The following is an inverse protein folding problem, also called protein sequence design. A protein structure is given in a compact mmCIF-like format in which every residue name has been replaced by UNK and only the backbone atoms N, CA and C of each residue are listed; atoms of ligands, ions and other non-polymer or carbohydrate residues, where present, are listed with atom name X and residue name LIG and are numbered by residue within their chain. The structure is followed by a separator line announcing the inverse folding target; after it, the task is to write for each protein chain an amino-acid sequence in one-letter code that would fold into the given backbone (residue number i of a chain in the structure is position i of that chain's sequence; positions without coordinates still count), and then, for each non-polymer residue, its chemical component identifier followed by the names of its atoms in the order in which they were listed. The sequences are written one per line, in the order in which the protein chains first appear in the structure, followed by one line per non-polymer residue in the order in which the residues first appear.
data_IF_499890716489
#
_entry.id   IF_499890716489
#
_cell.length_a   1.000
_cell.length_b   1.000
_cell.length_c   1.000
_cell.angle_alpha   90.00
_cell.angle_beta   90.00
_cell.angle_gamma   90.00
#
_symmetry.space_group_name_H-M   'P 1'
#
loop_
_entity.id
_entity.type
_entity.pdbx_description
1 polymer ?
#
# COMPACT_ATOMS: atom_id res chain seq x y z
N UNK A 1 27.28 -8.36 9.97
CA UNK A 1 27.78 -7.42 9.02
C UNK A 1 27.02 -6.68 8.26
N UNK A 2 26.02 -7.14 7.83
CA UNK A 2 25.09 -6.49 6.87
C UNK A 2 24.54 -5.48 7.10
N UNK A 3 23.55 -5.76 8.21
CA UNK A 3 22.95 -4.50 9.00
C UNK A 3 23.78 -3.35 9.49
N UNK A 4 25.01 -3.38 9.54
CA UNK A 4 25.53 -2.51 9.93
C UNK A 4 25.85 -1.10 9.27
N UNK A 5 25.37 -1.07 8.40
CA UNK A 5 25.58 0.19 7.30
C UNK A 5 23.87 0.36 6.99
N UNK A 6 22.91 -0.41 6.39
CA UNK A 6 21.69 0.14 6.29
C UNK A 6 20.86 0.38 7.89
N UNK A 7 21.56 0.45 8.59
CA UNK A 7 20.53 0.51 10.00
C UNK A 7 20.26 1.73 10.26
N UNK A 8 18.80 2.13 10.46
CA UNK A 8 18.80 3.80 10.24
C UNK A 8 18.47 4.21 9.17
N UNK A 9 18.62 3.70 7.98
CA UNK A 9 18.14 4.23 6.70
C UNK A 9 17.08 4.22 6.00
N UNK A 10 16.66 5.00 5.05
CA UNK A 10 15.57 4.70 4.23
C UNK A 10 15.43 3.26 4.00
N UNK A 11 16.05 1.84 3.72
CA UNK A 11 15.52 0.84 3.60
C UNK A 11 14.74 0.33 5.53
N UNK A 12 15.53 0.87 6.36
CA UNK A 12 14.96 0.06 7.09
C UNK A 12 13.33 1.14 7.30
N UNK A 13 12.94 2.14 6.59
CA UNK A 13 11.56 2.60 6.69
C UNK A 13 10.64 1.46 5.43
N UNK A 14 11.67 1.31 4.28
CA UNK A 14 11.28 0.49 2.64
C UNK A 14 10.50 -0.78 3.63
N UNK A 15 11.29 -1.02 4.51
CA UNK A 15 11.15 -2.91 5.23
C UNK A 15 9.81 -2.84 5.99
N UNK A 16 9.70 -1.28 6.98
CA UNK A 16 8.44 -1.23 8.39
C UNK A 16 7.47 -0.99 6.63
N UNK A 17 7.00 -0.12 5.62
CA UNK A 17 5.83 0.20 5.16
C UNK A 17 5.21 -1.43 4.47
N UNK A 18 6.10 -2.03 3.96
CA UNK A 18 5.56 -3.33 2.93
C UNK A 18 5.32 -4.62 4.11
N UNK A 19 6.10 -4.55 5.05
CA UNK A 19 5.83 -5.43 6.17
C UNK A 19 4.16 -5.32 6.98
N UNK A 20 4.44 -3.99 7.59
CA UNK A 20 2.99 -3.46 8.55
C UNK A 20 1.90 -3.39 7.52
N UNK A 21 1.77 -2.93 6.15
CA UNK A 21 0.75 -3.42 5.35
C UNK A 21 0.47 -4.62 5.00
N UNK A 22 1.58 -5.39 4.42
CA UNK A 22 1.12 -6.48 3.93
C UNK A 22 0.75 -8.03 4.82
N UNK A 23 1.23 -7.85 6.45
CA UNK A 23 0.69 -8.45 7.41
C UNK A 23 -0.25 -8.17 8.08
N UNK A 24 -0.31 -6.84 8.85
CA UNK A 24 -0.89 -6.70 9.72
C UNK A 24 -2.12 -5.78 8.70
N UNK A 25 -2.48 -5.19 7.90
CA UNK A 25 -3.05 -3.94 7.17
C UNK A 25 -4.28 -5.16 6.35
N UNK A 26 -3.56 -5.63 5.41
CA UNK A 26 -4.15 -6.80 4.99
C UNK A 26 -4.84 -7.72 5.27
N UNK A 27 -4.14 -8.24 6.36
CA UNK A 27 -4.96 -9.59 6.91
C UNK A 27 -6.39 -8.89 7.62
N UNK A 28 -6.08 -7.50 7.88
CA UNK A 28 -7.41 -6.83 8.90
C UNK A 28 -8.81 -6.60 7.96
N UNK A 29 -8.16 -6.19 6.99
CA UNK A 29 -9.19 -5.62 5.27
C UNK A 29 -9.97 -6.84 4.61
N UNK A 30 -8.96 -7.91 5.03
CA UNK A 30 -9.38 -9.31 4.50
C UNK A 30 -10.53 -10.04 5.46
N UNK A 31 -10.17 -9.86 6.55
CA UNK A 31 -11.27 -10.07 7.64
C UNK A 31 -12.68 -9.27 7.76
N UNK A 32 -12.28 -7.92 7.06
CA UNK A 32 -13.51 -7.38 6.89
C UNK A 32 -13.99 -7.44 5.87
N UNK A 33 -13.60 -7.73 4.67
CA UNK A 33 -14.05 -7.89 3.51
C UNK A 33 -15.13 -9.18 3.59
N UNK A 34 -14.74 -10.15 4.28
CA UNK A 34 -15.79 -11.63 4.54
C UNK A 34 -17.01 -10.57 5.59
N UNK A 35 -16.75 -10.42 6.73
CA UNK A 35 -17.57 -10.06 7.74
C UNK A 35 -18.69 -8.98 7.76
N UNK A 36 -17.97 -8.01 6.61
CA UNK A 36 -18.65 -6.67 6.28
C UNK A 36 -20.08 -7.02 6.20
N UNK A 37 -20.33 -7.49 4.73
CA UNK A 37 -21.75 -7.72 4.32
C UNK A 37 -22.69 -9.00 5.46
N UNK A 38 -22.01 -9.98 5.90
CA UNK A 38 -22.47 -10.57 6.54
C UNK A 38 -23.18 -9.51 7.84
N UNK A 39 -22.81 -8.79 8.74
CA UNK A 39 -23.30 -8.06 9.57
C UNK A 39 -24.59 -6.62 9.12
N UNK A 40 -24.01 -6.28 7.79
CA UNK A 40 -24.83 -5.58 7.31
C UNK A 40 -26.51 -6.52 6.75
N UNK A 41 -26.44 -7.90 6.99
CA UNK A 41 -27.59 -8.93 6.63
C UNK A 41 -27.65 -9.07 4.52
N UNK A 42 -26.06 -9.40 4.69
CA UNK A 42 -26.04 -9.71 3.15
C UNK A 42 -25.44 -11.06 3.58
N UNK A 43 -25.54 -12.19 3.56
CA UNK A 43 -24.68 -13.19 4.19
C UNK A 43 -24.65 -14.05 2.70
N UNK A 44 -24.97 -13.88 1.65
CA UNK A 44 -23.87 -14.23 0.59
C UNK A 44 -22.80 -12.88 -0.05
N UNK A 45 -22.82 -12.11 0.69
CA UNK A 45 -21.67 -11.23 0.22
C UNK A 45 -22.13 -9.82 -0.67
N UNK A 46 -21.20 -8.92 -1.10
CA UNK A 46 -21.45 -7.94 -0.99
C UNK A 46 -21.90 -7.90 -2.77
N UNK A 47 -22.63 -6.68 -3.41
CA UNK A 47 -23.43 -6.83 -4.76
C UNK A 47 -21.45 -6.47 -5.52
N UNK A 48 -22.01 -7.15 -6.64
CA UNK A 48 -21.38 -7.01 -7.52
C UNK A 48 -20.33 -5.85 -8.01
N UNK A 49 -21.20 -4.97 -8.17
CA UNK A 49 -20.34 -3.00 -8.16
C UNK A 49 -19.79 -2.91 -7.22
N UNK A 50 -19.90 -3.24 -5.95
CA UNK A 50 -19.22 -3.09 -4.68
C UNK A 50 -17.73 -3.84 -4.90
N UNK A 51 -18.17 -5.09 -5.03
CA UNK A 51 -17.20 -6.11 -5.35
C UNK A 51 -16.33 -5.32 -6.07
N UNK A 52 -16.80 -5.15 -7.65
CA UNK A 52 -15.28 -4.51 -8.67
C UNK A 52 -14.88 -3.37 -7.50
N UNK A 53 -15.27 -2.44 -7.37
CA UNK A 53 -14.58 -1.82 -6.06
C UNK A 53 -13.59 -1.58 -5.65
N UNK A 54 -13.90 -3.19 -4.53
CA UNK A 54 -13.08 -3.54 -3.72
C UNK A 54 -11.44 -4.02 -4.35
N UNK A 55 -12.34 -4.49 -5.51
CA UNK A 55 -10.66 -5.49 -6.08
C UNK A 55 -9.97 -4.27 -6.84
N UNK A 56 -10.45 -2.70 -7.55
CA UNK A 56 -9.57 -2.18 -8.17
C UNK A 56 -8.80 -1.46 -6.50
N UNK A 57 -9.22 -1.06 -5.51
CA UNK A 57 -8.73 -0.42 -4.31
C UNK A 57 -7.95 -1.21 -3.64
N UNK A 58 -7.95 -2.77 -3.42
CA UNK A 58 -7.10 -3.74 -3.41
C UNK A 58 -5.72 -3.65 -4.46
N UNK A 59 -5.96 -3.93 -5.37
CA UNK A 59 -4.94 -3.54 -6.61
C UNK A 59 -4.45 -2.02 -6.65
N UNK A 60 -5.08 -0.80 -6.18
CA UNK A 60 -4.74 0.83 -6.62
C UNK A 60 -3.75 0.67 -5.17
N UNK A 61 -4.13 -0.01 -3.95
CA UNK A 61 -3.05 0.01 -2.76
C UNK A 61 -1.93 -1.26 -2.71
N UNK A 62 -2.37 -2.20 -3.39
CA UNK A 62 -1.26 -2.96 -3.08
C UNK A 62 0.29 -2.66 -4.51
N UNK A 63 -0.12 -1.79 -5.14
CA UNK A 63 0.65 -1.56 -6.47
C UNK A 63 1.36 -0.30 -6.17
N UNK A 64 0.63 0.57 -5.25
CA UNK A 64 1.21 1.70 -4.41
C UNK A 64 2.61 1.35 -3.54
N UNK A 65 1.58 0.62 -2.66
CA UNK A 65 3.13 0.26 -1.35
C UNK A 65 4.30 -0.36 -2.18
N UNK A 66 4.23 -1.10 -2.86
CA UNK A 66 5.28 -1.72 -3.71
C UNK A 66 5.68 -0.38 -4.36
N UNK A 67 4.93 0.40 -5.20
CA UNK A 67 5.42 1.91 -5.15
C UNK A 67 6.65 2.82 -4.27
N UNK A 68 6.00 2.47 -3.24
CA UNK A 68 6.66 3.09 -2.09
C UNK A 68 7.78 2.56 -1.47
N UNK A 69 7.49 1.15 -1.66
CA UNK A 69 8.62 0.82 -0.62
C UNK A 69 9.99 0.56 -1.97
N UNK A 70 9.63 0.03 -2.97
CA UNK A 70 10.85 0.28 -4.62
C UNK A 70 11.73 1.68 -4.06
N UNK A 71 10.57 2.14 -4.11
CA UNK A 71 11.60 3.95 -4.16
C UNK A 71 12.01 4.24 -2.94
N UNK A 72 11.72 4.04 -1.51
CA UNK A 72 12.16 3.52 -0.41
C UNK A 72 13.31 3.24 -0.34
N UNK A 73 13.69 2.20 -1.23
CA UNK A 73 14.70 1.15 -1.30
C UNK A 73 15.37 1.73 -2.04
N UNK A 74 15.44 2.17 -3.20
CA UNK A 74 16.28 3.27 -3.81
C UNK A 74 16.81 4.13 -3.09
N UNK A 75 16.45 4.98 -2.31
CA UNK A 75 16.67 5.93 -1.40
C UNK A 75 17.47 5.13 -0.40
N UNK A 76 17.40 3.77 0.27
CA UNK A 76 18.19 3.48 1.22
C UNK A 76 19.16 2.84 0.12
N UNK A 77 19.49 2.32 -0.82
CA UNK A 77 20.82 2.02 -1.38
C UNK A 77 21.61 3.14 -1.40
N UNK A 78 21.15 4.12 -1.95
CA UNK A 78 22.10 5.51 -2.79
C UNK A 78 22.58 6.13 -0.77
N UNK A 79 21.35 6.58 0.12
CA UNK A 79 21.85 6.63 1.30
C UNK A 79 23.19 6.26 2.01
N UNK A 80 22.99 4.92 1.91
CA UNK A 80 24.13 3.83 2.10
C UNK A 80 25.20 4.06 1.15
N UNK A 81 25.02 4.50 -0.31
CA UNK A 81 26.51 4.56 -0.97
C UNK A 81 26.72 6.15 -0.45
N UNK A 82 26.30 7.17 -0.55
CA UNK A 82 26.41 8.10 -0.18
C UNK A 82 27.27 8.81 1.44
N UNK A 83 26.53 8.50 2.15
CA UNK A 83 26.96 8.44 3.68
C UNK A 83 27.56 7.86 4.40
N UNK A 84 27.58 6.51 3.82
CA UNK A 84 27.58 5.12 4.79
C UNK A 84 28.95 4.64 3.77
N UNK A 85 28.86 4.25 3.36
CA UNK A 85 30.65 3.59 2.68
C UNK A 85 31.30 4.36 2.38
N UNK A 86 31.21 5.46 2.21
CA UNK A 86 32.88 6.19 1.94
C UNK A 86 33.57 6.49 3.00
N UNK A 87 34.98 6.40 3.03
CA UNK A 87 35.77 6.70 3.96
C UNK A 87 35.67 8.16 5.12
N UNK A 88 35.65 8.70 5.69
CA UNK A 88 35.84 9.57 6.33
C UNK A 88 36.62 11.34 5.89
N UNK A 89 35.53 11.55 5.15
CA UNK A 89 36.14 12.96 4.27
C UNK A 89 35.25 13.06 3.28
N UNK A 90 34.83 11.46 2.43
CA UNK A 90 34.21 11.51 1.78
C UNK A 90 32.80 11.48 2.11
N UNK A 91 32.01 10.81 2.75
CA UNK A 91 31.27 10.77 3.19
C UNK A 91 30.08 12.09 3.30
N UNK A 92 28.80 12.02 2.60
CA UNK A 92 27.92 13.45 2.86
C UNK A 92 27.61 13.66 3.93
N UNK A 93 26.89 14.72 4.73
CA UNK A 93 26.45 14.92 5.83
C UNK A 93 24.84 14.15 6.05
N UNK A 94 24.15 14.27 6.94
CA UNK A 94 22.80 14.00 6.54
C UNK A 94 21.93 15.38 5.89
N UNK A 95 22.05 15.93 6.02
CA UNK A 95 21.65 17.02 5.02
C UNK A 95 22.03 16.90 3.93
N UNK A 96 22.86 16.91 3.24
CA UNK A 96 23.57 16.79 1.87
C UNK A 96 23.14 15.46 1.32
N UNK A 97 23.27 14.71 2.01
CA UNK A 97 22.58 13.42 1.40
C UNK A 97 21.27 13.10 1.20
N UNK A 98 19.90 14.06 2.48
CA UNK A 98 18.83 13.93 2.18
C UNK A 98 18.41 14.80 0.93
N UNK A 99 19.51 16.03 0.70
CA UNK A 99 18.79 16.63 -0.49
C UNK A 99 19.41 16.07 -1.81
N UNK A 100 19.74 15.25 -2.27
CA UNK A 100 20.35 14.11 -3.37
C UNK A 100 18.90 13.49 -3.08
N UNK A 101 18.68 12.67 -1.96
CA UNK A 101 17.35 11.52 -2.37
C UNK A 101 15.96 12.56 -2.18
N UNK A 102 15.72 13.44 -2.37
CA UNK A 102 14.66 14.35 -2.46
C UNK A 102 13.98 14.07 -3.87
N UNK A 103 14.11 13.41 -5.01
CA UNK A 103 13.68 13.36 -6.05
C UNK A 103 12.91 11.85 -5.69
N UNK A 104 13.31 11.19 -5.13
CA UNK A 104 12.76 9.71 -4.78
C UNK A 104 11.87 9.87 -3.82
N UNK A 105 12.16 10.74 -2.65
CA UNK A 105 10.78 11.12 -1.68
C UNK A 105 9.51 11.79 -2.62
N UNK A 106 9.77 12.16 -3.50
CA UNK A 106 8.95 12.84 -4.36
C UNK A 106 7.77 11.95 -5.20
N UNK A 107 8.88 10.76 -5.94
CA UNK A 107 8.14 9.76 -6.37
C UNK A 107 7.44 8.83 -5.07
N UNK A 108 7.74 8.70 -4.09
CA UNK A 108 7.00 7.93 -3.21
C UNK A 108 5.82 8.92 -2.65
N UNK A 109 6.23 9.91 -2.77
CA UNK A 109 4.28 10.94 -2.28
C UNK A 109 3.90 10.59 -2.86
N UNK A 110 4.21 10.97 -4.60
CA UNK A 110 2.84 10.38 -5.66
C UNK A 110 2.45 8.92 -5.53
N UNK A 111 3.01 8.30 -5.49
CA UNK A 111 2.69 6.64 -4.94
C UNK A 111 1.66 6.56 -3.34
N UNK A 112 2.08 7.33 -2.89
CA UNK A 112 1.36 7.52 -1.22
C UNK A 112 0.23 8.32 -1.37
N UNK A 113 -0.25 9.31 -2.48
CA UNK A 113 -1.82 9.97 -2.88
C UNK A 113 -2.41 8.88 -3.95
N UNK A 114 -1.64 8.04 -4.76
CA UNK A 114 -2.58 6.78 -5.51
C UNK A 114 -2.43 5.39 -4.15
N UNK A 115 -1.91 5.63 -3.41
CA UNK A 115 -2.42 4.43 -2.42
C UNK A 115 -3.66 5.51 -1.37
N UNK A 116 -3.64 6.46 -0.67
CA UNK A 116 -5.15 7.42 -0.20
C UNK A 116 -6.20 7.56 -1.27
N UNK A 117 -6.13 7.34 -2.50
CA UNK A 117 -7.00 7.11 -3.57
C UNK A 117 -7.52 5.60 -3.47
N UNK A 118 -7.00 5.02 -3.37
CA UNK A 118 -7.01 3.73 -3.59
C UNK A 118 -8.05 3.02 -1.85
N UNK A 119 -7.29 3.47 -0.66
CA UNK A 119 -8.29 4.00 0.90
C UNK A 119 -9.63 4.50 0.17
N UNK A 120 -9.58 5.75 -0.55
CA UNK A 120 -10.56 6.55 -0.40
C UNK A 120 -11.95 4.84 -1.29
N UNK A 121 -11.39 4.40 -2.31
CA UNK A 121 -12.18 3.56 -2.96
C UNK A 121 -12.50 2.21 -2.29
N UNK A 122 -11.86 1.79 -1.34
CA UNK A 122 -12.20 0.79 -0.71
C UNK A 122 -13.33 1.46 0.65
N UNK A 123 -12.93 2.72 1.18
CA UNK A 123 -14.38 2.85 2.09
C UNK A 123 -15.43 3.20 1.36
N UNK A 124 -15.33 3.45 0.32
CA UNK A 124 -16.55 4.07 -0.36
C UNK A 124 -17.48 2.41 -1.46
N UNK A 125 -16.44 1.38 -1.36
CA UNK A 125 -17.41 0.20 -1.11
C UNK A 125 -18.05 -0.14 -0.68
N UNK A 126 -18.31 0.38 0.66
CA UNK A 126 -19.16 0.10 1.89
C UNK A 126 -20.70 0.75 1.30
N UNK A 127 -20.46 1.99 0.92
CA UNK A 127 -21.82 2.87 0.40
C UNK A 127 -22.61 2.14 -0.71
N UNK A 128 -21.99 1.50 -1.64
CA UNK A 128 -22.57 0.98 -2.80
C UNK A 128 -24.14 -0.02 -2.70
N UNK A 129 -25.01 -0.05 -3.02
CA UNK A 129 -25.88 -0.77 -3.00
C UNK A 129 -26.35 -1.58 -4.04
N UNK A 130 -27.24 -2.42 -4.03
CA UNK A 130 -27.56 -3.60 -5.10
C UNK A 130 -28.04 -2.78 -5.89
N UNK A 131 -27.35 -3.46 -7.31
CA UNK A 131 -27.80 -3.26 -8.69
C UNK A 131 -28.80 -4.32 -9.24
N UNK A 132 -29.11 -3.61 -10.19
CA UNK A 132 -30.50 -4.83 -11.20
C UNK A 132 -29.13 -6.02 -11.36
N UNK A 133 -28.10 -5.87 -11.73
CA UNK A 133 -27.43 -6.94 -12.35
C UNK A 133 -27.49 -8.25 -10.68
N UNK A 134 -27.28 -7.56 -9.96
CA UNK A 134 -26.87 -8.62 -8.71
C UNK A 134 -28.67 -9.13 -8.35
N UNK A 135 -29.54 -8.70 -8.74
CA UNK A 135 -31.25 -8.94 -8.44
C UNK A 135 -31.27 -10.40 -9.99
N UNK A 136 -30.90 -9.92 -10.61
CA UNK A 136 -31.15 -10.78 -11.97
C UNK A 136 -30.19 -12.39 -11.21
N UNK A 137 -28.88 -11.98 -10.94
CA UNK A 137 -27.75 -13.56 -10.67
C UNK A 137 -28.47 -14.14 -9.83
N UNK A 138 -29.37 -13.10 -8.68
CA UNK A 138 -29.69 -14.08 -7.39
C UNK A 138 -31.13 -14.96 -7.44
N UNK A 139 -31.52 -14.52 -9.03
CA UNK A 139 -32.52 -15.10 -9.38
C UNK A 139 -32.08 -16.08 -10.54
N UNK A 140 -31.47 -16.17 -11.09
CA UNK A 140 -31.24 -17.61 -11.74
C UNK A 140 -30.45 -18.67 -10.97
N UNK A 141 -29.58 -18.30 -9.62
CA UNK A 141 -29.07 -19.16 -8.97
C UNK A 141 -29.87 -19.45 -7.98
N UNK A 142 -31.02 -19.17 -8.12
CA UNK A 142 -32.26 -19.36 -6.97
C UNK A 142 -32.90 -20.93 -7.54
N UNK A 143 -32.80 -20.74 -8.97
CA UNK A 143 -33.54 -21.80 -9.63
C UNK A 143 -33.25 -23.16 -9.63
#
# INVERSE_FOLDING_TARGET
PVNYYPHGTQLTAAHGHLAFFGAYAMIVMTIISYAMPIMRGRPQGNPIAAQRLERFAFWAMCLSMLGITLALTVAGAWQIALQRLPESGEALSFMATHEKLTPVFWAREIFGVVFLLGLVAYLSSFFVGKTQEDVTTLEVAAV
#
